data_IF_295407268647
#
_entry.id   IF_295407268647
#
_cell.length_a   1.000
_cell.length_b   1.000
_cell.length_c   1.000
_cell.angle_alpha   90.00
_cell.angle_beta   90.00
_cell.angle_gamma   90.00
#
_symmetry.space_group_name_H-M   'P 1'
#
loop_
_entity.id
_entity.type
_entity.pdbx_description
1 polymer ?
#
# COMPACT_ATOMS: atom_id res chain seq x y z
N UNK A 1 -58.90 -26.39 -40.99
CA UNK A 1 -59.07 -25.79 -39.65
C UNK A 1 -58.29 -24.51 -39.92
N UNK A 2 -59.54 -23.06 -39.94
CA UNK A 2 -59.28 -21.57 -39.58
C UNK A 2 -58.04 -21.41 -39.21
N UNK A 3 -57.54 -20.03 -39.78
CA UNK A 3 -57.79 -18.60 -39.35
C UNK A 3 -56.90 -18.49 -38.39
N UNK A 4 -56.13 -17.64 -38.01
CA UNK A 4 -55.83 -15.69 -38.25
C UNK A 4 -54.79 -15.11 -38.48
N UNK A 5 -54.32 -13.60 -39.33
CA UNK A 5 -53.18 -13.21 -39.00
C UNK A 5 -53.89 -11.50 -38.27
N UNK A 6 -53.19 -10.25 -38.47
CA UNK A 6 -51.79 -10.14 -38.35
C UNK A 6 -51.47 -8.68 -37.30
N UNK A 7 -50.38 -8.46 -37.09
CA UNK A 7 -50.23 -7.15 -36.08
C UNK A 7 -48.43 -7.00 -36.63
N UNK A 8 -48.45 -5.90 -37.53
CA UNK A 8 -48.32 -4.35 -37.76
C UNK A 8 -47.10 -3.81 -37.02
N UNK A 9 -46.18 -3.60 -37.95
CA UNK A 9 -45.48 -1.93 -37.61
C UNK A 9 -45.96 -0.57 -37.51
N UNK A 10 -45.75 0.53 -37.05
CA UNK A 10 -44.77 1.12 -37.75
C UNK A 10 -43.71 2.21 -37.08
N UNK A 11 -42.47 2.10 -37.47
CA UNK A 11 -41.77 3.03 -37.30
C UNK A 11 -42.10 4.31 -38.20
N UNK A 12 -41.94 5.71 -37.39
CA UNK A 12 -41.17 6.73 -37.74
C UNK A 12 -40.65 7.89 -36.91
N UNK A 13 -39.36 8.05 -36.63
CA UNK A 13 -39.23 9.03 -37.32
C UNK A 13 -39.15 10.68 -36.72
N UNK A 14 -38.23 11.06 -36.19
CA UNK A 14 -38.28 13.03 -35.76
C UNK A 14 -38.78 13.65 -34.28
N UNK A 15 -37.88 14.23 -33.46
CA UNK A 15 -37.49 15.79 -33.22
C UNK A 15 -36.55 15.98 -33.13
N UNK A 16 -35.44 17.34 -33.00
CA UNK A 16 -34.45 17.49 -32.41
C UNK A 16 -35.20 18.76 -31.88
N UNK A 17 -34.76 19.38 -30.61
CA UNK A 17 -34.22 20.45 -30.18
C UNK A 17 -33.67 20.75 -29.12
N UNK A 18 -32.53 21.88 -28.77
CA UNK A 18 -31.65 21.89 -27.50
C UNK A 18 -32.95 23.14 -26.96
N UNK A 19 -32.41 23.48 -25.73
CA UNK A 19 -32.47 24.80 -25.05
C UNK A 19 -32.43 23.94 -23.57
N UNK A 20 -31.55 24.27 -22.44
CA UNK A 20 -30.84 25.64 -22.37
C UNK A 20 -31.13 26.59 -21.47
N UNK A 21 -31.07 26.28 -20.39
CA UNK A 21 -31.89 27.00 -19.18
C UNK A 21 -30.59 27.31 -17.93
N UNK A 22 -29.68 27.96 -17.64
CA UNK A 22 -29.10 28.55 -16.84
C UNK A 22 -29.90 28.62 -15.44
N UNK A 23 -29.15 29.12 -14.40
CA UNK A 23 -29.11 29.38 -13.25
C UNK A 23 -28.33 29.12 -12.43
N UNK A 24 -27.23 30.64 -12.79
CA UNK A 24 -26.30 30.71 -11.64
C UNK A 24 -26.37 31.24 -10.42
N UNK A 25 -25.78 30.61 -9.49
CA UNK A 25 -25.71 30.88 -8.19
C UNK A 25 -24.64 31.08 -7.42
N UNK A 26 -22.97 31.80 -7.88
CA UNK A 26 -22.15 31.88 -6.98
C UNK A 26 -22.43 32.90 -5.77
N UNK A 27 -22.61 32.80 -4.51
CA UNK A 27 -21.60 33.36 -3.74
C UNK A 27 -21.24 32.93 -2.35
N UNK A 28 -20.48 32.75 -1.99
CA UNK A 28 -19.99 32.92 -0.38
C UNK A 28 -18.94 31.73 0.34
N UNK A 29 -18.12 31.35 0.67
CA UNK A 29 -17.07 31.03 1.60
C UNK A 29 -17.45 31.30 2.80
N UNK A 30 -17.93 30.80 4.09
CA UNK A 30 -18.50 31.59 5.00
C UNK A 30 -17.15 30.92 5.82
N UNK A 31 -15.86 31.58 5.83
CA UNK A 31 -14.70 31.76 7.45
C UNK A 31 -15.31 32.18 8.00
N UNK A 32 -15.98 31.50 9.12
CA UNK A 32 -15.59 31.43 10.70
C UNK A 32 -14.47 30.64 11.25
N UNK A 33 -13.53 31.04 11.86
CA UNK A 33 -12.19 31.26 12.81
C UNK A 33 -12.99 30.47 13.79
N UNK A 34 -13.31 29.35 14.42
CA UNK A 34 -13.38 28.78 15.36
C UNK A 34 -12.29 27.66 16.46
N UNK A 35 -11.72 28.87 16.91
CA UNK A 35 -10.30 28.07 17.83
C UNK A 35 -11.11 27.33 18.66
N UNK A 36 -11.12 25.79 18.51
CA UNK A 36 -11.15 25.21 19.88
C UNK A 36 -9.66 24.37 19.81
N UNK A 37 -9.44 24.73 21.09
CA UNK A 37 -8.46 23.98 22.09
C UNK A 37 -8.65 22.36 21.93
N UNK A 38 -7.19 21.86 21.80
CA UNK A 38 -6.83 20.50 21.87
C UNK A 38 -7.13 19.55 23.23
N UNK A 39 -8.28 19.32 23.48
CA UNK A 39 -8.26 18.61 24.38
C UNK A 39 -7.57 17.00 24.38
N UNK A 40 -7.07 16.64 25.47
CA UNK A 40 -6.23 15.53 25.45
C UNK A 40 -7.32 14.34 25.34
N UNK A 41 -6.64 13.38 24.46
CA UNK A 41 -7.79 11.78 23.99
C UNK A 41 -7.96 11.39 25.80
N UNK A 42 -9.28 11.40 25.87
CA UNK A 42 -9.63 10.58 27.14
C UNK A 42 -9.77 9.15 27.06
N UNK A 43 -8.63 8.48 27.42
CA UNK A 43 -8.92 6.78 27.65
C UNK A 43 -10.13 6.17 28.21
N UNK A 44 -10.93 6.20 26.76
CA UNK A 44 -12.68 5.01 27.16
C UNK A 44 -11.36 4.04 27.23
N UNK A 45 -11.98 3.64 29.09
CA UNK A 45 -11.96 2.57 29.79
C UNK A 45 -13.28 1.51 29.20
N UNK A 46 -12.75 0.37 28.73
CA UNK A 46 -14.06 -0.14 28.48
C UNK A 46 -15.17 -0.63 29.87
N UNK A 47 -16.17 0.27 29.25
CA UNK A 47 -17.52 0.12 30.18
C UNK A 47 -17.80 -1.82 30.40
N UNK A 48 -17.76 -2.26 31.28
CA UNK A 48 -18.01 -3.53 31.80
C UNK A 48 -19.80 -2.78 32.02
N UNK A 49 -20.40 -3.39 31.00
CA UNK A 49 -21.71 -3.56 30.95
C UNK A 49 -22.05 -4.49 31.55
N UNK A 50 -22.70 -4.77 33.18
CA UNK A 50 -22.78 -5.43 33.88
C UNK A 50 -24.37 -6.32 33.30
N UNK A 51 -25.16 -6.99 33.04
CA UNK A 51 -25.65 -7.69 32.21
C UNK A 51 -26.50 -8.72 33.37
N UNK A 52 -27.44 -8.06 34.30
CA UNK A 52 -28.09 -9.33 35.27
C UNK A 52 -28.04 -10.55 34.75
N UNK A 53 -28.36 -11.00 34.99
CA UNK A 53 -28.87 -12.94 34.82
C UNK A 53 -30.43 -13.07 34.07
N UNK A 54 -30.65 -12.44 32.96
CA UNK A 54 -32.18 -11.99 32.23
C UNK A 54 -32.27 -13.99 31.78
N UNK A 55 -33.27 -14.39 32.63
CA UNK A 55 -33.46 -15.90 32.14
C UNK A 55 -34.00 -15.96 31.30
N UNK A 56 -33.61 -16.31 30.13
CA UNK A 56 -34.61 -16.65 28.53
C UNK A 56 -33.96 -17.44 27.67
N UNK A 57 -34.76 -18.45 27.97
CA UNK A 57 -34.54 -20.27 27.87
C UNK A 57 -34.15 -20.32 26.04
N UNK A 58 -33.19 -20.99 25.68
CA UNK A 58 -32.80 -21.40 24.61
C UNK A 58 -32.38 -20.87 23.44
N UNK A 59 -33.15 -19.95 23.13
CA UNK A 59 -33.13 -18.95 21.79
C UNK A 59 -32.17 -18.03 21.82
N UNK A 60 -32.07 -16.91 22.79
CA UNK A 60 -31.20 -15.88 22.72
C UNK A 60 -29.12 -16.07 22.76
N UNK A 61 -29.12 -17.78 23.54
CA UNK A 61 -27.72 -17.73 23.62
C UNK A 61 -27.12 -18.48 22.43
N UNK A 62 -28.30 -18.79 20.91
CA UNK A 62 -27.37 -19.26 19.86
C UNK A 62 -27.56 -17.74 18.67
N UNK A 63 -28.16 -16.92 19.37
CA UNK A 63 -27.82 -15.46 18.65
C UNK A 63 -27.05 -14.77 18.68
N UNK A 64 -26.37 -15.25 20.44
CA UNK A 64 -25.52 -14.14 20.79
C UNK A 64 -23.71 -14.63 20.36
N UNK A 65 -24.20 -16.52 20.30
CA UNK A 65 -22.94 -17.25 19.81
C UNK A 65 -22.57 -16.44 18.24
N UNK A 66 -23.78 -17.06 17.44
CA UNK A 66 -23.71 -16.25 16.30
C UNK A 66 -23.33 -14.66 16.02
N UNK A 67 -23.64 -13.58 16.62
CA UNK A 67 -23.07 -12.37 16.89
C UNK A 67 -21.63 -12.63 17.06
N UNK A 68 -21.30 -13.37 17.79
CA UNK A 68 -19.97 -13.51 18.21
C UNK A 68 -19.06 -14.10 17.07
N UNK A 69 -18.90 -14.66 16.45
CA UNK A 69 -18.69 -15.42 15.07
C UNK A 69 -18.78 -14.60 14.16
N UNK A 70 -19.61 -13.84 13.78
CA UNK A 70 -19.88 -13.01 12.81
C UNK A 70 -18.66 -12.14 12.74
N UNK A 71 -18.42 -11.30 14.14
CA UNK A 71 -17.90 -10.39 14.41
C UNK A 71 -16.00 -11.05 14.32
N UNK A 72 -15.75 -12.23 14.96
CA UNK A 72 -14.50 -13.10 14.44
C UNK A 72 -14.03 -13.00 13.40
N UNK A 73 -15.09 -13.37 12.00
CA UNK A 73 -14.83 -13.58 11.13
C UNK A 73 -14.26 -12.23 10.40
N UNK A 74 -14.90 -11.61 10.92
CA UNK A 74 -14.55 -9.88 9.61
C UNK A 74 -13.27 -9.04 10.62
N UNK A 75 -13.19 -9.86 11.84
CA UNK A 75 -11.83 -9.47 12.48
C UNK A 75 -10.81 -10.12 11.80
N UNK A 76 -10.73 -11.45 11.97
CA UNK A 76 -9.99 -12.15 11.23
C UNK A 76 -9.66 -11.90 9.36
N UNK A 77 -10.57 -11.45 8.34
CA UNK A 77 -10.58 -11.18 7.20
C UNK A 77 -9.74 -9.59 7.35
N UNK A 78 -10.55 -8.40 8.32
CA UNK A 78 -9.75 -7.59 8.49
C UNK A 78 -8.45 -7.41 8.36
N UNK A 79 -7.68 -8.49 9.68
CA UNK A 79 -6.40 -8.67 9.86
C UNK A 79 -5.69 -9.76 8.92
N UNK A 80 -6.36 -10.38 8.27
CA UNK A 80 -5.43 -10.83 7.03
C UNK A 80 -5.34 -9.63 5.83
N UNK A 81 -6.28 -8.96 5.79
CA UNK A 81 -6.44 -7.90 4.46
C UNK A 81 -4.90 -7.26 5.06
N UNK A 82 -4.74 -6.90 6.10
CA UNK A 82 -3.90 -5.88 6.42
C UNK A 82 -2.40 -6.39 6.48
N UNK A 83 -2.58 -7.62 6.88
CA UNK A 83 -1.11 -8.41 6.49
C UNK A 83 -0.72 -8.88 5.33
N UNK A 84 -1.57 -8.75 4.15
CA UNK A 84 -1.46 -9.07 3.01
C UNK A 84 -0.60 -7.63 2.56
N UNK A 85 -1.24 -6.61 3.04
CA UNK A 85 -0.84 -5.72 2.95
C UNK A 85 0.64 -5.29 2.89
N UNK A 86 0.59 -5.79 4.45
CA UNK A 86 2.15 -5.34 4.66
C UNK A 86 3.09 -6.57 3.83
N UNK A 87 2.94 -7.92 3.58
CA UNK A 87 3.59 -8.67 3.15
C UNK A 87 3.75 -8.30 1.29
N UNK A 88 2.70 -7.52 0.91
CA UNK A 88 2.94 -6.54 -0.73
C UNK A 88 4.14 -6.19 -0.29
N UNK A 89 4.23 -5.18 0.50
CA UNK A 89 4.93 -3.72 1.09
C UNK A 89 6.74 -4.35 0.74
N UNK A 90 6.32 -5.10 1.78
CA UNK A 90 8.05 -5.91 2.05
C UNK A 90 8.34 -6.95 0.73
N UNK A 91 7.97 -7.00 -0.16
CA UNK A 91 8.20 -7.91 -1.47
C UNK A 91 8.27 -7.21 -2.24
N UNK A 92 7.49 -5.83 -2.41
CA UNK A 92 8.30 -5.10 -3.03
C UNK A 92 9.48 -4.01 -2.74
N UNK A 93 9.46 -3.97 -1.68
CA UNK A 93 10.89 -3.64 -0.98
C UNK A 93 12.09 -4.99 -1.71
N UNK A 94 11.86 -5.75 -1.06
CA UNK A 94 13.01 -6.72 -1.70
C UNK A 94 12.91 -6.64 -2.84
N UNK A 95 12.36 -6.70 -3.84
CA UNK A 95 13.00 -6.25 -5.48
C UNK A 95 13.32 -5.13 -5.56
N UNK A 96 12.67 -4.42 -5.09
CA UNK A 96 13.79 -2.92 -5.40
C UNK A 96 14.89 -3.36 -4.86
N UNK A 97 15.42 -3.97 -3.82
CA UNK A 97 16.76 -4.23 -3.21
C UNK A 97 17.90 -4.91 -4.24
N UNK A 98 16.84 -5.78 -4.75
CA UNK A 98 17.31 -6.72 -5.68
C UNK A 98 18.12 -6.09 -7.20
N UNK A 99 17.05 -5.17 -7.56
CA UNK A 99 17.04 -4.14 -8.42
C UNK A 99 17.86 -2.66 -8.51
N UNK A 100 18.31 -2.37 -6.97
CA UNK A 100 19.39 -1.77 -6.49
C UNK A 100 20.71 -1.90 -7.08
N UNK A 101 20.53 -3.32 -7.05
CA UNK A 101 22.36 -3.81 -7.42
C UNK A 101 22.42 -3.69 -8.78
N UNK A 102 21.74 -3.46 -10.03
CA UNK A 102 21.84 -3.85 -11.28
C UNK A 102 20.98 -2.22 -11.93
N UNK A 103 20.16 -1.44 -11.44
CA UNK A 103 19.84 -0.41 -11.76
C UNK A 103 20.23 1.08 -10.72
N UNK A 104 20.30 1.84 -11.21
CA UNK A 104 20.55 3.66 -10.52
C UNK A 104 19.18 3.85 -9.46
N UNK A 105 18.57 3.47 -10.49
CA UNK A 105 16.83 4.16 -9.41
C UNK A 105 15.82 2.92 -9.39
N UNK A 106 15.99 1.73 -8.42
CA UNK A 106 15.84 0.60 -7.95
C UNK A 106 14.07 1.13 -8.34
N UNK A 107 13.43 1.41 -7.84
CA UNK A 107 11.73 1.63 -8.56
C UNK A 107 11.20 1.65 -9.77
N UNK A 108 12.60 2.04 -10.52
CA UNK A 108 12.23 1.99 -11.80
C UNK A 108 11.55 0.89 -13.02
N UNK A 109 11.79 -0.46 -11.82
CA UNK A 109 11.62 -1.68 -12.42
C UNK A 109 9.90 -1.61 -12.58
N UNK A 110 9.10 -0.97 -11.65
CA UNK A 110 7.85 -0.72 -11.15
C UNK A 110 7.27 -0.14 -12.99
N UNK A 111 7.98 0.95 -13.26
CA UNK A 111 7.48 2.07 -14.47
C UNK A 111 7.77 0.83 -15.57
N UNK A 112 8.06 -0.02 -16.07
CA UNK A 112 8.52 -0.74 -16.83
C UNK A 112 8.08 -1.56 -17.16
N UNK A 113 6.52 -1.09 -16.29
CA UNK A 113 5.76 -3.04 -16.60
C UNK A 113 5.82 -3.86 -15.54
N UNK A 114 7.10 -4.15 -14.88
CA UNK A 114 7.20 -5.26 -14.06
C UNK A 114 6.03 -5.49 -13.08
N UNK A 115 4.70 -6.30 -12.75
CA UNK A 115 3.82 -6.93 -11.60
C UNK A 115 4.69 -7.51 -10.86
N UNK A 116 4.37 -7.35 -9.34
CA UNK A 116 4.63 -8.34 -8.49
C UNK A 116 4.30 -9.57 -8.58
N UNK A 117 3.37 -9.86 -8.71
CA UNK A 117 2.40 -11.41 -9.21
C UNK A 117 3.64 -12.08 -9.77
N UNK A 118 4.03 -11.63 -10.77
CA UNK A 118 5.07 -12.28 -12.10
C UNK A 118 6.37 -12.55 -11.25
N UNK A 119 6.63 -12.18 -10.51
CA UNK A 119 8.01 -11.65 -9.44
C UNK A 119 8.20 -12.59 -8.38
N UNK A 120 6.67 -13.08 -7.95
CA UNK A 120 6.66 -14.01 -6.89
C UNK A 120 6.25 -15.10 -7.26
N UNK A 121 6.40 -16.58 -6.48
CA UNK A 121 6.54 -17.72 -6.73
C UNK A 121 5.43 -18.01 -6.19
N UNK A 122 4.76 -19.43 -6.22
CA UNK A 122 3.38 -19.70 -5.70
C UNK A 122 3.52 -19.45 -3.82
N UNK A 123 4.48 -19.79 -3.09
CA UNK A 123 4.46 -19.86 -1.83
C UNK A 123 5.09 -18.34 -1.49
N UNK A 124 4.60 -17.71 -2.07
CA UNK A 124 5.15 -15.68 -1.86
C UNK A 124 6.19 -15.44 -1.86
N UNK A 125 7.03 -15.97 -2.33
CA UNK A 125 8.41 -15.84 -2.11
C UNK A 125 8.92 -15.05 -3.59
N UNK A 126 10.15 -14.31 -3.54
CA UNK A 126 10.75 -13.44 -4.27
C UNK A 126 11.19 -14.31 -5.55
N UNK A 127 11.46 -14.23 -6.63
CA UNK A 127 11.65 -15.22 -8.05
C UNK A 127 12.44 -14.14 -8.28
N UNK A 128 13.81 -14.68 -7.93
CA UNK A 128 15.27 -14.01 -8.10
C UNK A 128 15.94 -14.02 -9.48
N UNK A 129 15.35 -15.40 -10.31
CA UNK A 129 15.39 -15.59 -11.47
C UNK A 129 14.70 -14.32 -12.40
N UNK A 130 13.15 -14.53 -12.44
CA UNK A 130 12.55 -13.62 -12.88
C UNK A 130 12.89 -12.20 -12.71
N UNK A 131 13.29 -11.50 -11.57
CA UNK A 131 13.77 -10.43 -11.20
C UNK A 131 15.45 -9.67 -12.42
N UNK A 132 15.58 -10.96 -12.31
CA UNK A 132 17.21 -10.71 -13.00
C UNK A 132 16.79 -10.72 -14.67
N UNK A 133 15.64 -11.30 -15.23
CA UNK A 133 15.12 -10.99 -16.48
C UNK A 133 14.58 -9.93 -16.97
N UNK A 134 13.67 -9.28 -15.87
CA UNK A 134 13.10 -8.07 -16.20
C UNK A 134 14.38 -7.16 -16.28
N UNK A 135 15.23 -7.14 -15.60
CA UNK A 135 16.11 -5.95 -15.29
C UNK A 135 17.01 -6.33 -16.15
N UNK A 136 17.39 -7.68 -16.96
CA UNK A 136 18.19 -7.69 -18.27
C UNK A 136 17.43 -7.01 -19.08
N UNK A 137 15.90 -7.06 -19.53
CA UNK A 137 15.58 -6.43 -20.08
C UNK A 137 15.17 -5.06 -20.47
N UNK A 138 15.27 -4.40 -19.02
CA UNK A 138 15.33 -2.88 -18.88
C UNK A 138 16.49 -3.07 -19.45
N UNK A 139 17.61 -3.40 -19.23
CA UNK A 139 18.97 -2.38 -19.12
C UNK A 139 19.51 -2.99 -20.61
N UNK A 140 18.90 -4.04 -21.69
CA UNK A 140 18.94 -4.15 -23.26
C UNK A 140 18.17 -3.08 -23.66
N UNK A 141 17.20 -2.34 -23.21
CA UNK A 141 16.46 -1.47 -24.05
C UNK A 141 17.04 0.34 -23.22
N UNK A 142 17.78 0.23 -21.98
CA UNK A 142 17.65 1.61 -21.87
C UNK A 142 19.35 0.98 -21.29
N UNK A 143 20.24 0.92 -21.70
CA UNK A 143 21.65 0.59 -20.73
C UNK A 143 21.90 1.85 -19.77
N UNK A 144 21.69 3.48 -20.05
CA UNK A 144 22.08 4.45 -19.65
C UNK A 144 21.73 4.29 -17.64
N UNK A 145 20.51 3.53 -17.67
CA UNK A 145 19.72 3.28 -16.42
C UNK A 145 20.37 2.29 -15.52
N UNK A 146 21.78 1.91 -16.09
CA UNK A 146 22.76 0.67 -15.18
C UNK A 146 23.11 1.69 -14.19
N UNK A 147 22.92 0.78 -13.01
CA UNK A 147 23.93 1.26 -11.61
C UNK A 147 25.25 1.63 -12.31
N UNK A 148 25.51 3.18 -11.39
CA UNK A 148 26.96 3.73 -11.18
C UNK A 148 27.51 2.96 -10.27
N UNK A 149 28.73 2.72 -10.75
CA UNK A 149 30.22 1.75 -10.18
C UNK A 149 30.35 2.90 -9.68
N UNK A 150 29.83 2.93 -7.54
CA UNK A 150 30.56 4.05 -7.10
C UNK A 150 31.62 3.34 -6.76
N UNK A 151 33.23 4.57 -7.21
CA UNK A 151 34.58 4.19 -6.67
C UNK A 151 34.37 4.01 -5.19
N UNK A 152 35.45 2.98 -4.69
CA UNK A 152 35.06 2.61 -3.48
C UNK A 152 36.17 3.35 -2.51
N UNK A 153 35.75 4.46 -1.57
CA UNK A 153 36.38 5.01 -0.87
C UNK A 153 38.17 4.67 -0.87
N UNK A 154 38.48 5.09 -1.15
CA UNK A 154 40.13 4.98 -0.68
C UNK A 154 40.66 4.60 0.89
N UNK A 155 40.74 3.72 1.40
CA UNK A 155 40.55 3.22 2.96
C UNK A 155 41.73 4.41 3.76
N UNK A 156 42.80 4.92 2.99
CA UNK A 156 43.78 5.80 3.18
C UNK A 156 43.19 6.87 3.41
N UNK A 157 42.11 7.71 2.94
CA UNK A 157 41.31 9.23 3.23
C UNK A 157 40.53 8.88 4.75
N UNK A 158 41.24 9.24 5.54
CA UNK A 158 40.79 9.26 6.98
C UNK A 158 41.34 8.43 7.73
N UNK A 159 42.16 7.54 7.26
CA UNK A 159 42.97 6.77 8.18
C UNK A 159 44.38 7.96 8.71
N UNK A 160 44.14 8.54 9.70
CA UNK A 160 45.10 9.59 10.39
C UNK A 160 46.01 9.24 10.65
N UNK A 161 47.08 9.72 10.40
CA UNK A 161 48.53 8.61 10.19
C UNK A 161 48.35 8.58 12.25
N UNK A 162 48.66 7.18 12.05
CA UNK A 162 48.91 7.01 13.72
C UNK A 162 50.49 7.23 14.04
N UNK A 163 50.08 8.25 14.33
CA UNK A 163 51.28 8.99 15.26
C UNK A 163 51.42 7.75 16.26
N UNK A 164 52.39 7.49 17.17
CA UNK A 164 52.74 6.49 18.07
C UNK A 164 53.16 7.92 18.95
N UNK A 165 52.07 8.43 20.01
CA UNK A 165 51.83 9.11 21.24
C UNK A 165 53.33 9.00 21.67
N UNK A 166 54.67 9.71 22.14
CA UNK A 166 55.54 9.00 22.85
C UNK A 166 54.92 8.45 24.21
N UNK A 167 55.70 7.43 24.34
CA UNK A 167 55.06 6.86 25.76
C UNK A 167 56.35 7.49 26.97
N UNK A 168 55.24 7.62 28.46
CA UNK A 168 56.24 8.05 29.52
C UNK A 168 57.26 7.44 29.75
N UNK A 169 57.86 6.54 29.16
CA UNK A 169 58.91 5.81 28.96
C UNK A 169 60.04 6.91 28.19
N UNK A 170 59.50 7.21 27.20
CA UNK A 170 60.56 7.95 25.97
C UNK A 170 60.85 9.51 27.04
N UNK A 171 59.75 9.36 27.41
CA UNK A 171 60.05 11.11 28.40
C UNK A 171 60.57 10.85 29.16
N UNK A 172 60.99 10.11 29.85
CA UNK A 172 61.72 10.18 30.85
C UNK A 172 63.28 9.57 31.20
N UNK A 173 64.08 9.51 29.79
CA UNK A 173 64.96 8.64 29.15
C UNK A 173 66.14 10.19 28.50
N UNK A 174 65.90 11.31 28.68
CA UNK A 174 66.38 12.54 28.20
C UNK A 174 66.79 12.80 29.74
#
# INVERSE_FOLDING_TARGET
>A
MTETPPFSDPDPTAHATATGTGTGTGTGPSQMDTDSAVAPPEIDAPQETDTGPDTTTGTGRGNAEAAKYRRQLRAAETERDQLAGVVEGLQRAEVERIAATRLDVAADVWRFGAELSELVTDTGVIDTAKVDDVLRGILDQRPSMAARRRPQPDPSQGAGRTHSVPTWAQALKS
#
